data_IF_824719011832
#
_entry.id   IF_824719011832
#
_cell.length_a   1.000
_cell.length_b   1.000
_cell.length_c   1.000
_cell.angle_alpha   90.00
_cell.angle_beta   90.00
_cell.angle_gamma   90.00
#
_symmetry.space_group_name_H-M   'P 1'
#
loop_
_entity.id
_entity.type
_entity.pdbx_description
1 polymer ?
#
# COMPACT_ATOMS: atom_id res chain seq x y z
N UNK A 1 -12.26 -4.75 -9.22
CA UNK A 1 -11.40 -4.49 -7.94
C UNK A 1 -11.44 -5.73 -6.78
N UNK A 2 -12.97 -5.82 -7.15
CA UNK A 2 -13.47 -6.92 -5.84
C UNK A 2 -12.53 -8.54 -6.87
N UNK A 3 -12.82 -8.86 -8.25
CA UNK A 3 -12.25 -10.08 -8.68
C UNK A 3 -10.69 -9.83 -8.71
N UNK A 4 -9.95 -8.94 -8.63
CA UNK A 4 -8.39 -9.06 -8.53
C UNK A 4 -7.82 -9.45 -7.06
N UNK A 5 -8.82 -9.14 -6.21
CA UNK A 5 -8.43 -9.19 -4.68
C UNK A 5 -8.58 -10.49 -4.59
N UNK A 6 -10.12 -10.93 -4.87
CA UNK A 6 -9.86 -12.52 -5.00
C UNK A 6 -8.87 -13.71 -5.99
N UNK A 7 -8.69 -13.52 -6.55
CA UNK A 7 -7.45 -13.58 -7.44
C UNK A 7 -6.23 -13.73 -6.80
N UNK A 8 -5.70 -12.60 -5.87
CA UNK A 8 -4.86 -12.47 -5.36
C UNK A 8 -4.73 -13.41 -4.39
N UNK A 9 -5.94 -13.78 -3.36
CA UNK A 9 -6.20 -14.43 -2.04
C UNK A 9 -6.13 -16.00 -2.65
N UNK A 10 -6.39 -16.58 -3.67
CA UNK A 10 -6.67 -18.14 -4.66
C UNK A 10 -5.33 -18.05 -4.45
N UNK A 11 -4.12 -17.36 -4.78
CA UNK A 11 -2.86 -17.59 -5.54
C UNK A 11 -2.10 -17.21 -4.33
N UNK A 12 -2.30 -16.30 -2.88
CA UNK A 12 -2.00 -17.03 -1.80
C UNK A 12 -2.12 -17.82 -1.08
N UNK A 13 -3.18 -18.30 -0.69
CA UNK A 13 -3.80 -19.65 -0.57
C UNK A 13 -3.51 -21.26 -1.35
N UNK A 14 -2.81 -21.17 -2.39
CA UNK A 14 -2.37 -22.04 -3.21
C UNK A 14 -0.81 -21.89 -2.89
N UNK A 15 -0.19 -20.74 -3.01
CA UNK A 15 1.77 -20.84 -2.34
C UNK A 15 1.47 -21.48 -0.90
N UNK A 16 0.48 -21.12 0.11
CA UNK A 16 0.19 -21.55 1.46
C UNK A 16 0.22 -23.24 1.16
N UNK A 17 -0.86 -23.60 0.71
CA UNK A 17 -0.67 -25.32 0.81
C UNK A 17 0.07 -25.96 -0.14
N UNK A 18 1.07 -25.63 -0.70
CA UNK A 18 2.25 -26.24 -1.56
C UNK A 18 3.48 -25.97 -0.50
N UNK A 19 3.42 -24.94 0.43
CA UNK A 19 4.66 -24.53 1.21
C UNK A 19 4.71 -25.78 2.31
N UNK A 20 3.39 -25.50 2.52
CA UNK A 20 2.85 -26.53 3.91
C UNK A 20 3.17 -28.20 3.08
N UNK A 21 2.71 -28.41 2.24
CA UNK A 21 2.80 -29.71 1.65
C UNK A 21 4.02 -30.36 1.19
N UNK A 22 4.89 -28.91 1.09
CA UNK A 22 6.84 -28.79 0.94
C UNK A 22 7.23 -29.22 2.64
N UNK A 23 7.15 -28.60 3.94
CA UNK A 23 7.53 -28.65 5.02
C UNK A 23 7.15 -29.88 5.37
N UNK A 24 5.88 -30.39 5.26
CA UNK A 24 5.56 -32.26 5.28
C UNK A 24 6.11 -33.16 4.78
N UNK A 25 6.89 -32.42 4.20
CA UNK A 25 7.65 -33.59 2.80
C UNK A 25 8.62 -34.54 3.33
N UNK A 26 9.47 -34.19 4.78
CA UNK A 26 10.84 -34.55 5.15
C UNK A 26 10.37 -36.21 5.54
N UNK A 27 9.18 -36.47 5.18
CA UNK A 27 9.03 -38.20 5.38
C UNK A 27 8.43 -39.20 4.03
N UNK A 28 8.10 -38.80 3.17
CA UNK A 28 7.29 -39.39 2.18
C UNK A 28 7.80 -39.34 0.70
N UNK A 29 7.37 -39.85 -0.80
CA UNK A 29 7.95 -40.47 -1.82
C UNK A 29 7.06 -39.62 -2.31
N UNK A 30 6.86 -38.20 -2.36
CA UNK A 30 5.91 -37.75 -3.46
C UNK A 30 6.77 -36.82 -4.51
N UNK A 31 6.17 -36.49 -5.51
CA UNK A 31 6.80 -35.97 -6.33
C UNK A 31 7.52 -34.68 -6.09
N UNK A 32 8.46 -34.30 -5.46
CA UNK A 32 8.29 -32.80 -5.63
C UNK A 32 9.30 -31.65 -6.42
N UNK A 33 9.23 -32.15 -7.77
CA UNK A 33 9.33 -31.36 -8.92
C UNK A 33 8.11 -30.96 -9.45
N UNK A 34 7.06 -31.51 -9.55
CA UNK A 34 5.59 -31.27 -9.44
C UNK A 34 5.28 -30.39 -8.21
N UNK A 35 5.80 -30.30 -7.64
CA UNK A 35 5.56 -29.38 -6.05
C UNK A 35 5.98 -27.94 -6.96
N UNK A 36 7.57 -28.11 -6.49
CA UNK A 36 8.12 -27.06 -7.31
C UNK A 36 7.36 -26.24 -8.35
N UNK A 37 7.90 -27.17 -9.37
CA UNK A 37 6.96 -26.55 -10.43
C UNK A 37 5.66 -25.97 -10.23
N UNK A 38 4.76 -26.42 -9.46
CA UNK A 38 3.75 -25.25 -9.03
C UNK A 38 3.45 -24.06 -8.17
N UNK A 39 4.49 -24.01 -7.31
CA UNK A 39 5.16 -22.72 -6.81
C UNK A 39 5.90 -21.97 -7.80
N UNK A 40 6.30 -22.55 -8.93
CA UNK A 40 6.73 -21.50 -10.02
C UNK A 40 5.46 -21.02 -10.91
N UNK A 41 4.60 -21.76 -11.11
CA UNK A 41 3.55 -21.28 -11.56
C UNK A 41 2.60 -20.24 -11.02
N UNK A 42 2.37 -20.66 -9.79
CA UNK A 42 1.45 -19.46 -8.85
C UNK A 42 2.62 -18.16 -8.85
N UNK A 43 3.80 -18.21 -8.59
CA UNK A 43 4.73 -16.83 -8.49
C UNK A 43 4.57 -16.48 -9.87
N UNK A 44 4.29 -17.04 -11.22
CA UNK A 44 4.20 -16.31 -12.25
C UNK A 44 2.85 -15.89 -12.42
N UNK A 45 1.62 -16.63 -12.00
CA UNK A 45 0.60 -15.83 -11.79
C UNK A 45 0.01 -14.75 -10.82
N UNK A 46 0.89 -14.56 -9.63
CA UNK A 46 1.48 -13.60 -8.65
C UNK A 46 1.67 -12.06 -9.40
N UNK A 47 2.96 -12.45 -10.18
CA UNK A 47 3.27 -11.28 -11.15
C UNK A 47 2.40 -10.69 -12.20
N UNK A 48 1.62 -11.60 -13.11
CA UNK A 48 0.91 -11.31 -14.08
C UNK A 48 -0.03 -10.50 -13.30
N UNK A 49 -0.91 -11.05 -12.18
CA UNK A 49 -1.86 -9.83 -11.49
C UNK A 49 -1.30 -8.41 -10.65
N UNK A 50 -0.13 -8.56 -10.54
CA UNK A 50 0.78 -7.14 -10.33
C UNK A 50 0.68 -6.29 -12.03
N UNK A 51 0.89 -6.82 -12.60
CA UNK A 51 0.60 -5.73 -13.98
C UNK A 51 -0.60 -5.06 -14.54
N UNK A 52 -1.22 -6.19 -13.56
CA UNK A 52 -3.15 -5.17 -13.60
C UNK A 52 -3.11 -4.35 -12.79
N UNK A 53 -2.09 -3.76 -11.54
CA UNK A 53 -1.75 -2.60 -11.02
C UNK A 53 -0.93 -1.44 -11.15
N UNK A 54 -0.22 -1.91 -12.46
CA UNK A 54 0.93 -1.08 -12.85
C UNK A 54 0.43 0.55 -12.57
N UNK A 55 -0.86 0.82 -12.89
CA UNK A 55 -1.07 2.03 -12.89
C UNK A 55 -1.61 2.54 -11.85
N UNK A 56 -1.29 2.14 -10.58
CA UNK A 56 -1.47 2.43 -8.82
C UNK A 56 0.01 3.15 -8.47
N UNK A 57 0.57 4.33 -8.42
CA UNK A 57 1.93 4.66 -7.95
C UNK A 57 1.52 4.53 -6.16
N UNK A 58 2.61 3.84 -5.79
CA UNK A 58 2.53 3.91 -4.69
C UNK A 58 4.04 4.40 -3.77
N UNK A 59 3.56 5.64 -2.92
CA UNK A 59 4.61 6.61 -2.48
C UNK A 59 5.68 5.75 -1.63
N UNK A 60 6.97 5.79 -1.55
CA UNK A 60 7.87 5.35 -1.11
C UNK A 60 7.58 4.88 0.50
N UNK A 61 7.36 6.24 0.95
CA UNK A 61 7.12 5.84 2.79
C UNK A 61 5.55 5.06 3.01
N UNK A 62 4.79 4.58 2.02
CA UNK A 62 4.11 3.59 2.28
C UNK A 62 5.01 2.44 2.46
N UNK A 63 5.78 2.15 1.01
CA UNK A 63 6.37 1.59 1.26
C UNK A 63 7.28 0.97 2.16
N UNK A 64 8.22 1.91 2.63
CA UNK A 64 8.77 2.21 4.12
C UNK A 64 7.89 1.35 5.53
N UNK A 65 6.38 1.88 5.62
CA UNK A 65 5.65 1.46 6.50
C UNK A 65 5.51 -0.29 5.97
N UNK A 66 5.13 -0.81 5.31
CA UNK A 66 4.47 -2.56 4.62
C UNK A 66 6.40 -2.91 5.36
N UNK A 67 7.31 -2.08 4.83
CA UNK A 67 8.69 -3.15 5.62
C UNK A 67 8.87 -3.77 6.89
N UNK A 68 8.34 -2.27 7.20
CA UNK A 68 8.50 -2.38 8.50
C UNK A 68 7.61 -2.95 9.87
N UNK A 69 6.50 -3.29 8.77
CA UNK A 69 5.12 -4.06 9.28
C UNK A 69 4.51 -3.28 10.28
N UNK A 70 4.34 -1.82 9.93
CA UNK A 70 3.42 -1.01 10.28
C UNK A 70 1.75 -0.76 9.28
N UNK A 71 1.18 -0.26 9.86
CA UNK A 71 -0.17 0.11 8.78
C UNK A 71 0.27 1.09 7.57
N UNK A 72 -0.08 1.05 6.34
CA UNK A 72 0.57 1.79 5.19
C UNK A 72 -0.91 2.41 6.04
N UNK A 73 -1.89 2.58 6.38
CA UNK A 73 -2.62 3.78 6.48
C UNK A 73 -2.47 4.94 7.54
N UNK A 74 -1.25 4.74 8.32
CA UNK A 74 -0.86 5.81 9.06
C UNK A 74 -0.46 7.14 8.29
N UNK A 75 0.30 6.53 6.64
CA UNK A 75 0.62 7.80 5.49
C UNK A 75 -0.41 8.63 5.49
N UNK A 76 -1.50 7.80 4.96
CA UNK A 76 -3.10 8.89 4.69
C UNK A 76 -3.21 9.66 5.63
N UNK A 77 -3.54 8.87 6.95
CA UNK A 77 -4.04 9.75 8.00
C UNK A 77 -3.00 11.08 8.28
N UNK A 78 -1.58 10.81 7.93
CA UNK A 78 -0.36 11.76 8.81
C UNK A 78 -0.54 12.93 7.40
N UNK A 79 -1.00 12.33 6.27
CA UNK A 79 -0.80 12.96 4.77
C UNK A 79 -1.70 14.51 5.15
N UNK A 80 -3.65 13.62 5.61
CA UNK A 80 -4.73 14.04 5.85
C UNK A 80 -4.37 15.20 7.13
N UNK A 81 -4.02 15.10 7.68
CA UNK A 81 -3.64 15.59 9.09
C UNK A 81 -2.97 17.30 8.90
N UNK A 82 -1.81 16.75 7.90
CA UNK A 82 -0.56 17.60 7.77
C UNK A 82 -1.41 18.52 6.60
N UNK A 83 -2.43 18.74 5.78
CA UNK A 83 -3.00 19.08 4.82
C UNK A 83 -3.58 19.99 5.59
N UNK A 84 -4.78 19.84 6.83
CA UNK A 84 -5.52 20.09 7.61
C UNK A 84 -4.67 21.43 8.16
N UNK A 85 -3.95 20.95 8.93
CA UNK A 85 -2.98 21.93 9.70
C UNK A 85 -2.25 23.02 8.54
N UNK A 86 -2.06 22.73 7.64
CA UNK A 86 -1.48 24.15 6.31
C UNK A 86 -2.41 24.38 5.74
N UNK A 87 -3.96 23.83 5.70
CA UNK A 87 -4.88 24.75 5.23
C UNK A 87 -5.32 26.29 6.62
N UNK A 88 -5.54 25.78 7.39
CA UNK A 88 -5.28 26.55 9.00
C UNK A 88 -4.41 27.56 9.10
N UNK A 89 -3.50 27.19 9.11
CA UNK A 89 -1.86 28.10 8.50
C UNK A 89 -2.59 29.29 7.96
N UNK A 90 -2.81 28.59 6.32
CA UNK A 90 -2.75 29.00 5.21
C UNK A 90 -3.71 30.43 5.51
N UNK A 91 -4.96 29.65 5.92
CA UNK A 91 -6.13 30.75 6.46
C UNK A 91 -6.06 31.57 7.28
N UNK A 92 -5.06 31.51 8.60
CA UNK A 92 -4.69 32.47 9.17
C UNK A 92 -3.61 33.34 8.79
N UNK A 93 -2.68 33.18 8.07
CA UNK A 93 -1.81 33.92 7.22
C UNK A 93 -2.75 34.93 6.47
N UNK A 94 -3.86 34.04 5.78
CA UNK A 94 -4.41 35.30 4.42
C UNK A 94 -5.10 36.41 5.55
N UNK A 95 -6.00 35.98 6.42
CA UNK A 95 -6.86 37.04 7.42
C UNK A 95 -5.72 37.79 7.79
N UNK A 96 -4.41 37.54 8.62
CA UNK A 96 -4.08 38.65 9.40
C UNK A 96 -3.27 39.90 7.69
N UNK A 97 -3.09 39.26 6.79
CA UNK A 97 -2.94 39.95 5.68
C UNK A 97 -4.07 40.98 5.78
N UNK A 98 -5.22 40.62 5.38
CA UNK A 98 -6.72 41.45 5.00
C UNK A 98 -6.79 42.32 6.61
N UNK A 99 -5.97 41.87 7.98
CA UNK A 99 -6.81 42.78 8.87
C UNK A 99 -5.59 43.85 8.34
N UNK A 100 -4.84 43.68 8.10
CA UNK A 100 -2.96 44.73 8.27
C UNK A 100 -3.44 45.50 7.05
N UNK A 101 -4.12 45.18 5.92
CA UNK A 101 -4.53 45.77 4.45
C UNK A 101 -6.17 46.82 5.13
N UNK A 102 -6.57 46.61 6.34
CA UNK A 102 -7.84 47.27 6.47
C UNK A 102 -7.34 48.19 7.39
N UNK A 103 -6.08 47.85 8.47
CA UNK A 103 -5.52 49.49 9.32
C UNK A 103 -5.25 50.56 8.44
N UNK A 104 -4.21 49.85 7.44
CA UNK A 104 -3.45 50.84 6.39
C UNK A 104 -4.53 51.80 5.67
N UNK A 105 -5.46 50.80 5.44
CA UNK A 105 -6.36 51.86 4.71
C UNK A 105 -7.22 52.93 5.52
N UNK A 106 -7.68 52.47 7.00
CA UNK A 106 -8.24 53.83 8.08
C UNK A 106 -7.05 54.64 8.18
N UNK A 107 -5.74 54.49 7.94
CA UNK A 107 -4.77 55.71 8.64
C UNK A 107 -4.56 56.46 7.39
N UNK A 108 -5.23 56.38 6.45
CA UNK A 108 -5.14 56.98 4.92
C UNK A 108 -7.05 58.29 4.60
#
# INVERSE_FOLDING_TARGET
MGSSKQNLNQVINSIEKTLGILHQLSSFDVDIASQLNNLVFELDNMAKLGEKCHSIKVPMEVLNLIDNGKNPDEFTRDVLNNCIAKNQITKGKVDAFKDLRGHLLEDL
#
